data_IF_419623449746
#
_entry.id   IF_419623449746
#
_cell.length_a   1.000
_cell.length_b   1.000
_cell.length_c   1.000
_cell.angle_alpha   90.00
_cell.angle_beta   90.00
_cell.angle_gamma   90.00
#
_symmetry.space_group_name_H-M   'P 1'
#
loop_
_entity.id
_entity.type
_entity.pdbx_description
1 polymer ?
#
# COMPACT_ATOMS: atom_id res chain seq x y z
N UNK A 1 37.29 10.85 30.65
CA UNK A 1 36.64 10.28 29.42
C UNK A 1 35.52 10.22 29.55
N UNK A 2 34.97 11.05 28.71
CA UNK A 2 33.54 11.23 27.96
C UNK A 2 32.65 9.91 27.62
N UNK A 3 31.53 9.54 28.68
CA UNK A 3 30.70 8.36 28.12
C UNK A 3 29.38 9.15 27.35
N UNK A 4 29.82 8.71 26.13
CA UNK A 4 28.60 8.95 25.45
C UNK A 4 27.43 8.09 26.10
N UNK A 5 26.44 8.79 26.57
CA UNK A 5 25.19 7.82 26.52
C UNK A 5 24.43 7.56 25.63
N UNK A 6 24.25 6.16 25.10
CA UNK A 6 23.83 6.03 23.78
C UNK A 6 21.91 5.86 23.79
N UNK A 7 21.18 5.77 25.44
CA UNK A 7 20.15 4.68 25.49
C UNK A 7 18.87 5.54 24.90
N UNK A 8 18.90 6.94 24.89
CA UNK A 8 17.61 7.54 24.86
C UNK A 8 17.62 8.29 23.21
N UNK A 9 18.59 8.22 22.19
CA UNK A 9 18.55 8.50 20.93
C UNK A 9 17.57 7.62 20.17
N UNK A 10 17.52 6.98 20.37
CA UNK A 10 16.71 5.67 18.81
C UNK A 10 15.21 5.46 19.39
N UNK A 11 14.52 5.46 20.67
CA UNK A 11 13.46 5.44 21.08
C UNK A 11 12.63 6.48 20.65
N UNK A 12 13.34 7.69 20.39
CA UNK A 12 12.52 9.04 20.38
C UNK A 12 12.02 9.27 18.98
N UNK A 13 13.05 8.81 17.91
CA UNK A 13 12.83 8.85 16.48
C UNK A 13 11.61 7.49 16.16
N UNK A 14 11.62 6.12 16.43
CA UNK A 14 10.98 5.34 16.80
C UNK A 14 9.22 5.29 16.83
N UNK A 15 8.96 6.18 18.32
CA UNK A 15 8.04 6.96 18.44
C UNK A 15 7.23 8.24 17.85
N UNK A 16 8.48 9.07 17.14
CA UNK A 16 8.18 9.96 16.20
C UNK A 16 7.70 9.27 15.00
N UNK A 17 8.12 8.41 14.71
CA UNK A 17 7.46 8.12 13.36
C UNK A 17 6.06 7.09 13.77
N UNK A 18 6.25 6.77 14.94
CA UNK A 18 4.63 5.72 14.89
C UNK A 18 3.73 7.30 14.76
N UNK A 19 3.78 8.07 15.79
CA UNK A 19 3.22 9.27 15.83
C UNK A 19 2.76 10.01 14.27
N UNK A 20 3.71 10.09 13.74
CA UNK A 20 3.64 10.71 12.16
C UNK A 20 2.81 9.73 11.34
N UNK A 21 2.58 8.47 11.49
CA UNK A 21 1.82 7.12 10.88
C UNK A 21 0.81 6.93 11.33
N UNK A 22 -0.30 7.83 12.26
CA UNK A 22 -1.61 8.02 12.59
C UNK A 22 -1.98 8.32 11.64
N UNK A 23 -2.82 7.57 10.88
CA UNK A 23 -3.78 7.85 9.88
C UNK A 23 -5.25 9.09 10.07
N UNK A 24 -5.21 9.60 9.51
CA UNK A 24 -6.33 10.61 9.56
C UNK A 24 -7.63 9.76 9.82
N UNK A 25 -8.12 10.40 10.43
CA UNK A 25 -9.89 9.48 10.75
C UNK A 25 -10.83 9.65 9.12
N UNK A 26 -11.48 8.43 9.11
CA UNK A 26 -12.36 8.83 8.27
C UNK A 26 -13.55 9.37 8.70
N UNK A 27 -14.12 10.35 8.13
CA UNK A 27 -15.34 11.51 8.17
C UNK A 27 -16.59 10.67 7.79
N UNK A 28 -16.60 10.29 7.21
CA UNK A 28 -18.06 9.79 6.03
C UNK A 28 -17.54 7.90 5.27
N UNK A 29 -19.13 7.36 5.35
CA UNK A 29 -18.62 6.48 4.73
C UNK A 29 -18.19 6.30 3.17
N UNK A 30 -17.66 5.38 2.85
CA UNK A 30 -17.20 5.06 1.24
C UNK A 30 -17.64 4.22 0.55
N UNK A 31 -17.62 3.88 -0.79
CA UNK A 31 -17.86 2.34 -1.68
C UNK A 31 -17.10 1.66 -1.02
N UNK A 32 -17.51 0.03 -0.69
CA UNK A 32 -17.05 -1.06 -0.30
C UNK A 32 -15.62 -1.05 -1.22
N UNK A 33 -16.05 -0.73 -2.53
CA UNK A 33 -15.23 -0.95 -3.92
C UNK A 33 -13.92 -0.24 -3.46
N UNK A 34 -13.63 0.81 -3.44
CA UNK A 34 -12.85 2.12 -2.65
C UNK A 34 -12.00 1.63 -2.47
N UNK A 35 -12.50 0.58 -0.78
CA UNK A 35 -11.86 0.68 0.35
C UNK A 35 -11.31 -0.71 0.01
N UNK A 36 -11.41 -1.62 -0.71
CA UNK A 36 -11.01 -2.86 -1.02
C UNK A 36 -9.86 -2.95 -2.09
N UNK A 37 -9.91 -1.47 -3.50
CA UNK A 37 -9.24 -1.05 -3.90
C UNK A 37 -7.71 -0.06 -3.16
N UNK A 38 -8.35 0.63 -2.03
CA UNK A 38 -6.93 1.08 -1.15
C UNK A 38 -6.28 -0.15 -0.64
N UNK A 39 -7.23 -0.98 -0.18
CA UNK A 39 -6.46 -2.14 0.58
C UNK A 39 -5.20 -2.43 -0.48
N UNK A 40 -5.50 -3.00 -1.73
CA UNK A 40 -5.13 -4.27 -2.77
C UNK A 40 -3.83 -3.02 -2.93
N UNK A 41 -4.25 -1.78 -3.16
CA UNK A 41 -2.90 -0.94 -3.57
C UNK A 41 -1.68 -1.15 -2.45
N UNK A 42 -2.69 -0.64 -1.32
CA UNK A 42 -1.63 -0.14 -0.15
C UNK A 42 -0.81 -1.67 0.26
N UNK A 43 -1.94 -2.92 0.02
CA UNK A 43 -0.86 -4.23 0.15
C UNK A 43 0.19 -4.62 -0.70
N UNK A 44 0.18 -3.87 -2.32
CA UNK A 44 1.37 -3.98 -2.99
C UNK A 44 2.37 -3.28 -3.22
N UNK A 45 2.16 -2.12 -2.58
CA UNK A 45 3.23 -1.39 -1.95
C UNK A 45 3.67 -1.93 -0.42
N UNK A 46 3.10 -2.60 0.00
CA UNK A 46 4.23 -3.10 1.24
C UNK A 46 4.63 -4.39 0.97
N UNK A 47 4.03 -5.05 -0.05
CA UNK A 47 5.08 -6.18 -0.41
C UNK A 47 6.06 -5.69 -1.56
N UNK A 48 6.36 -4.15 -1.66
CA UNK A 48 7.45 -3.65 -2.01
C UNK A 48 8.23 -3.36 -1.31
N UNK A 49 10.12 -3.71 -1.77
CA UNK A 49 11.20 -3.34 -0.91
C UNK A 49 11.27 -1.78 -1.36
N UNK A 50 12.07 -1.03 0.24
CA UNK A 50 11.92 0.22 -0.06
C UNK A 50 13.04 0.22 1.44
N UNK A 51 13.88 1.14 1.31
CA UNK A 51 14.00 1.71 3.16
C UNK A 51 14.54 3.09 3.47
N UNK A 52 13.43 3.62 2.97
CA UNK A 52 13.22 5.19 3.18
C UNK A 52 11.73 5.50 4.06
N UNK A 53 11.79 6.17 4.87
CA UNK A 53 10.69 6.77 5.85
C UNK A 53 9.10 7.45 4.81
N UNK A 54 8.29 6.32 4.09
CA UNK A 54 7.14 7.24 3.51
C UNK A 54 6.79 7.68 4.06
N UNK A 55 6.22 9.38 3.42
CA UNK A 55 5.53 10.59 4.03
C UNK A 55 4.24 10.96 3.10
N UNK A 56 3.15 11.36 3.78
CA UNK A 56 2.04 11.47 2.51
C UNK A 56 2.55 12.79 2.17
N UNK A 57 1.88 12.95 1.07
CA UNK A 57 2.20 14.07 -0.32
C UNK A 57 3.41 14.18 -0.57
N UNK A 58 4.07 13.23 -0.77
CA UNK A 58 5.59 13.12 -1.56
C UNK A 58 5.14 11.91 -2.29
N UNK A 59 5.74 12.10 -3.54
CA UNK A 59 5.57 11.29 -4.73
C UNK A 59 6.70 9.88 -4.71
N UNK A 60 5.80 8.94 -5.01
CA UNK A 60 6.72 7.78 -4.93
C UNK A 60 6.39 6.67 -6.39
N UNK A 61 7.20 6.09 -6.89
CA UNK A 61 7.27 5.09 -8.42
C UNK A 61 7.67 3.56 -7.87
N UNK A 62 6.90 2.74 -8.30
CA UNK A 62 6.94 1.26 -8.08
C UNK A 62 7.58 1.01 -9.49
N UNK A 63 8.00 0.07 -9.41
CA UNK A 63 9.10 -0.51 -10.32
C UNK A 63 8.97 -2.47 -10.23
N UNK A 64 8.67 -2.76 -11.42
CA UNK A 64 9.37 -4.29 -11.22
C UNK A 64 10.52 -4.89 -11.24
N UNK A 65 10.92 -5.24 -10.36
CA UNK A 65 12.63 -5.73 -10.88
C UNK A 65 13.18 -7.07 -10.24
N UNK A 66 13.01 -7.71 -12.03
CA UNK A 66 12.97 -9.27 -12.03
C UNK A 66 12.16 -9.50 -10.75
N UNK A 67 11.93 -10.34 -10.15
CA UNK A 67 10.76 -11.17 -9.33
C UNK A 67 10.64 -9.73 -8.05
N UNK A 68 10.73 -9.15 -8.00
CA UNK A 68 10.46 -8.29 -6.60
C UNK A 68 9.69 -6.94 -7.15
N UNK A 69 9.03 -6.07 -6.11
CA UNK A 69 8.63 -4.90 -6.46
C UNK A 69 9.92 -4.49 -5.81
N UNK A 70 9.58 -3.02 -6.14
CA UNK A 70 10.60 -1.76 -5.78
C UNK A 70 9.80 -0.51 -4.82
N UNK A 71 10.16 0.19 -4.69
CA UNK A 71 9.04 1.49 -4.11
C UNK A 71 10.49 2.19 -3.92
N UNK A 72 10.41 3.55 -5.10
CA UNK A 72 11.47 4.84 -5.12
C UNK A 72 11.07 6.04 -5.13
N UNK A 73 11.89 6.88 -4.64
CA UNK A 73 11.51 8.24 -4.63
C UNK A 73 11.98 8.80 -5.99
N UNK A 74 12.84 7.79 -6.81
CA UNK A 74 13.20 9.05 -8.39
C UNK A 74 12.65 7.92 -9.11
N UNK A 75 11.99 8.96 -9.89
CA UNK A 75 11.12 9.20 -10.80
C UNK A 75 11.68 8.46 -12.04
N UNK A 76 11.14 7.58 -13.24
CA UNK A 76 11.73 6.83 -14.27
C UNK A 76 12.69 7.62 -15.59
N UNK A 77 12.63 8.63 -15.55
CA UNK A 77 13.26 9.54 -16.45
C UNK A 77 14.63 10.12 -15.46
N UNK A 78 14.43 10.27 -14.32
CA UNK A 78 15.43 10.40 -13.52
C UNK A 78 16.55 9.52 -13.00
N UNK A 79 16.46 8.25 -14.10
CA UNK A 79 17.35 7.05 -13.62
C UNK A 79 18.10 7.25 -14.78
N UNK A 80 17.70 8.07 -15.67
CA UNK A 80 18.99 7.55 -16.71
C UNK A 80 18.91 6.06 -17.36
N UNK A 81 20.41 5.48 -17.26
CA UNK A 81 20.76 4.54 -17.98
C UNK A 81 20.53 3.30 -16.40
N UNK A 82 20.68 3.92 -15.63
CA UNK A 82 20.36 2.89 -14.47
C UNK A 82 18.57 2.60 -13.67
N UNK A 83 17.94 2.61 -14.56
CA UNK A 83 16.94 2.24 -13.97
C UNK A 83 16.36 0.78 -13.87
N UNK A 84 15.86 0.51 -12.35
CA UNK A 84 16.10 -0.70 -11.51
C UNK A 84 15.56 -1.96 -12.23
N UNK A 85 14.61 -1.35 -13.03
CA UNK A 85 13.19 -2.39 -13.83
C UNK A 85 12.63 -1.71 -14.72
N UNK A 86 10.94 -2.39 -14.57
CA UNK A 86 10.05 -1.77 -15.68
C UNK A 86 9.07 -0.57 -14.67
N UNK A 87 8.94 0.35 -14.76
CA UNK A 87 8.27 1.09 -14.27
C UNK A 87 6.60 0.76 -14.44
N UNK A 88 5.70 0.68 -12.94
CA UNK A 88 4.77 0.17 -13.03
C UNK A 88 3.50 1.47 -13.02
N UNK A 89 3.68 2.01 -11.57
CA UNK A 89 2.89 3.23 -11.50
C UNK A 89 3.47 4.15 -10.74
N UNK A 90 2.81 5.37 -10.57
CA UNK A 90 3.24 6.36 -10.14
C UNK A 90 2.17 5.95 -8.69
N UNK A 91 3.17 6.27 -7.06
CA UNK A 91 2.17 6.11 -6.13
C UNK A 91 2.01 7.31 -4.94
N UNK A 92 1.14 7.25 -5.13
CA UNK A 92 0.72 8.77 -3.59
C UNK A 92 0.26 8.44 -2.18
N UNK A 93 1.24 8.18 -1.44
CA UNK A 93 0.44 8.25 -0.06
C UNK A 93 -0.39 8.94 0.75
N UNK A 94 -1.47 8.85 0.99
CA UNK A 94 -2.57 9.75 1.30
C UNK A 94 -2.45 9.46 3.20
N UNK A 95 -3.03 11.10 3.14
CA UNK A 95 -3.05 11.51 4.95
C UNK A 95 -3.46 10.33 5.92
N UNK A 96 -4.84 9.62 5.12
CA UNK A 96 -5.39 8.29 6.17
C UNK A 96 -4.41 6.67 6.31
N UNK A 97 -3.19 6.84 5.26
CA UNK A 97 -1.89 6.31 5.18
C UNK A 97 -2.64 4.74 4.24
N UNK A 98 -3.79 5.16 4.00
CA UNK A 98 -3.65 4.08 2.07
C UNK A 98 -2.65 5.16 1.26
N UNK A 99 -2.73 3.84 0.06
CA UNK A 99 -1.91 4.20 -0.92
C UNK A 99 -2.99 4.55 -2.15
N UNK A 100 -2.69 4.95 -2.84
CA UNK A 100 -3.10 5.13 -4.37
C UNK A 100 -1.98 4.76 -5.23
N UNK A 101 -2.75 4.37 -6.54
CA UNK A 101 -1.86 4.07 -7.47
C UNK A 101 -2.19 5.04 -8.55
N UNK A 102 -1.19 4.82 -9.48
CA UNK A 102 -1.22 5.84 -10.99
C UNK A 102 -0.70 4.36 -11.74
N UNK A 103 -1.53 3.69 -12.70
CA UNK A 103 -0.83 2.95 -13.44
C UNK A 103 0.27 3.84 -14.61
N UNK A 104 1.50 3.21 -15.21
CA UNK A 104 2.04 3.55 -16.15
C UNK A 104 1.79 3.44 -17.91
N UNK A 105 1.68 4.45 -18.42
CA UNK A 105 1.71 3.86 -19.89
C UNK A 105 1.79 2.70 -20.46
N UNK A 106 1.45 2.16 -21.13
CA UNK A 106 1.92 1.17 -21.81
C UNK A 106 2.51 -0.63 -20.72
N UNK A 107 1.67 -0.34 -19.59
CA UNK A 107 1.71 -1.37 -18.89
C UNK A 107 1.33 -2.26 -19.13
N UNK A 108 -0.01 -2.49 -19.91
CA UNK A 108 -0.46 -3.73 -20.44
C UNK A 108 0.07 -4.45 -21.59
N UNK A 109 1.03 -3.98 -21.96
CA UNK A 109 2.05 -4.38 -22.82
C UNK A 109 3.14 -4.94 -22.65
N UNK A 110 3.83 -5.21 -20.94
CA UNK A 110 4.21 -6.00 -20.86
C UNK A 110 3.60 -7.29 -20.00
N UNK A 111 3.54 -8.24 -20.68
CA UNK A 111 3.53 -9.68 -19.83
C UNK A 111 3.69 -9.91 -18.71
N UNK A 112 5.38 -9.84 -18.43
CA UNK A 112 5.77 -10.46 -17.14
C UNK A 112 5.45 -9.32 -15.91
N UNK A 113 4.76 -7.77 -16.54
CA UNK A 113 3.97 -6.83 -15.19
C UNK A 113 2.80 -7.39 -15.22
N UNK A 114 2.04 -7.54 -16.18
CA UNK A 114 0.74 -8.46 -15.73
C UNK A 114 0.32 -9.37 -15.10
N UNK A 115 1.25 -10.48 -15.28
CA UNK A 115 0.88 -12.20 -14.92
C UNK A 115 1.07 -11.49 -13.26
N UNK A 116 2.45 -10.37 -13.09
CA UNK A 116 2.96 -10.53 -11.69
C UNK A 116 1.90 -9.67 -10.77
N UNK A 117 1.17 -8.77 -11.57
CA UNK A 117 -0.06 -7.86 -11.13
C UNK A 117 -1.20 -8.91 -10.83
N UNK A 118 -1.21 -9.57 -11.51
CA UNK A 118 -2.53 -10.65 -11.62
C UNK A 118 -2.28 -11.86 -10.52
N UNK A 119 -0.95 -12.09 -10.53
CA UNK A 119 -0.78 -12.61 -8.84
C UNK A 119 -0.78 -12.32 -7.42
N UNK A 120 -0.38 -10.83 -7.68
CA UNK A 120 -0.48 -10.22 -6.50
C UNK A 120 -1.67 -9.80 -5.95
N UNK A 121 -3.35 -9.96 -6.70
CA UNK A 121 -4.30 -9.61 -7.16
C UNK A 121 -5.07 -11.25 -6.47
N UNK A 122 -4.65 -12.38 -6.98
CA UNK A 122 -4.90 -13.39 -6.59
C UNK A 122 -4.63 -13.78 -5.39
N UNK A 123 -3.84 -13.40 -4.93
CA UNK A 123 -2.96 -13.69 -3.32
C UNK A 123 -4.08 -12.63 -2.64
N UNK A 124 -3.82 -11.67 -2.70
CA UNK A 124 -4.66 -10.87 -1.96
C UNK A 124 -6.38 -10.43 -2.08
N UNK A 125 -6.54 -11.38 -3.09
CA UNK A 125 -8.33 -11.55 -3.09
C UNK A 125 -8.30 -13.03 -2.00
N UNK A 126 -7.35 -13.74 -2.26
CA UNK A 126 -7.41 -15.77 -1.45
C UNK A 126 -7.50 -14.58 0.04
N UNK A 127 -5.89 -13.61 0.28
CA UNK A 127 -6.35 -13.58 1.98
C UNK A 127 -7.24 -12.42 2.39
N UNK A 128 -8.20 -11.96 1.87
CA UNK A 128 -9.53 -11.24 1.61
C UNK A 128 -10.92 -12.18 2.02
N UNK A 129 -10.64 -13.12 1.56
CA UNK A 129 -11.74 -14.18 0.75
C UNK A 129 -12.21 -14.95 2.38
N UNK A 130 -12.38 -14.25 3.34
CA UNK A 130 -12.42 -15.03 5.01
C UNK A 130 -14.09 -14.93 5.16
N UNK A 131 -14.20 -15.89 5.84
CA UNK A 131 -15.42 -16.32 6.55
C UNK A 131 -15.93 -14.98 8.17
N UNK A 132 -14.20 -14.77 8.48
CA UNK A 132 -14.09 -14.11 9.44
C UNK A 132 -13.91 -12.44 9.00
N UNK A 133 -14.59 -11.19 10.22
CA UNK A 133 -14.20 -10.21 9.96
C UNK A 133 -12.94 -9.82 8.91
N UNK A 134 -13.12 -9.02 8.52
CA UNK A 134 -12.24 -8.41 7.46
C UNK A 134 -10.96 -7.54 8.40
N UNK A 135 -11.66 -6.97 9.41
CA UNK A 135 -10.97 -6.44 10.27
C UNK A 135 -9.48 -7.42 11.26
N UNK A 136 -9.85 -8.73 11.15
CA UNK A 136 -9.26 -9.85 12.02
C UNK A 136 -8.08 -9.67 11.33
N UNK A 137 -8.13 -10.04 10.08
CA UNK A 137 -7.44 -10.58 8.91
C UNK A 137 -6.25 -9.31 8.49
N UNK A 138 -6.24 -7.97 9.08
CA UNK A 138 -6.01 -6.83 8.57
C UNK A 138 -4.48 -6.41 9.49
N UNK A 139 -3.12 -5.95 8.90
CA UNK A 139 -1.54 -6.73 8.97
C UNK A 139 -1.14 -5.82 10.22
N UNK A 140 -2.04 -5.53 11.38
CA UNK A 140 -1.46 -4.88 12.36
C UNK A 140 -0.17 -5.02 12.96
N UNK A 141 0.25 -6.22 13.01
CA UNK A 141 1.64 -6.82 13.46
C UNK A 141 2.17 -8.02 12.14
N UNK A 142 3.51 -7.52 11.43
CA UNK A 142 4.08 -8.61 10.24
C UNK A 142 5.36 -8.40 10.77
N UNK A 143 5.60 -9.13 11.74
CA UNK A 143 7.20 -9.03 12.38
C UNK A 143 8.51 -9.45 10.96
N UNK A 144 8.21 -9.81 10.26
CA UNK A 144 9.21 -10.29 9.17
C UNK A 144 9.38 -8.90 8.31
N UNK A 145 8.35 -7.92 8.59
CA UNK A 145 8.61 -6.54 7.55
C UNK A 145 9.52 -5.89 7.95
N UNK A 146 10.75 -5.41 7.15
CA UNK A 146 11.20 -4.41 8.03
C UNK A 146 10.81 -3.52 8.60
N UNK A 147 11.48 -2.34 9.44
CA UNK A 147 10.67 -1.12 10.41
C UNK A 147 9.47 -0.15 9.36
N UNK A 148 10.02 0.39 8.54
CA UNK A 148 9.18 1.29 7.93
C UNK A 148 7.83 0.13 7.03
N UNK A 149 8.15 -0.62 6.27
CA UNK A 149 6.79 -1.73 6.19
C UNK A 149 5.97 -2.00 6.95
N UNK A 150 6.94 -2.46 8.24
CA UNK A 150 5.94 -2.88 9.28
C UNK A 150 4.88 -1.67 10.17
N UNK A 151 5.54 -0.40 10.03
CA UNK A 151 4.66 0.69 10.50
C UNK A 151 4.13 1.06 9.67
N UNK A 152 4.14 1.11 8.26
CA UNK A 152 3.04 1.12 7.17
C UNK A 152 1.23 0.14 7.61
N UNK A 153 2.32 -1.13 7.43
CA UNK A 153 1.56 -2.05 8.12
C UNK A 153 0.20 -1.76 8.78
N UNK A 154 0.79 -1.55 9.84
CA UNK A 154 0.08 -1.34 11.39
C UNK A 154 -0.88 -0.04 10.82
N UNK A 155 -0.14 0.79 10.34
CA UNK A 155 -1.07 2.40 10.25
C UNK A 155 -2.31 2.48 8.93
N UNK A 156 -1.82 1.24 8.40
CA UNK A 156 -3.03 0.74 6.93
C UNK A 156 -4.29 -0.01 8.10
N UNK A 157 -3.70 -0.60 8.80
CA UNK A 157 -4.72 -1.40 9.07
C UNK A 157 -5.67 -0.94 10.29
N UNK A 158 -5.04 0.28 10.71
CA UNK A 158 -5.68 1.08 11.31
C UNK A 158 -6.86 2.14 10.77
N UNK A 159 -6.29 2.39 9.50
CA UNK A 159 -7.14 2.85 8.71
C UNK A 159 -8.40 2.36 7.94
N UNK A 160 -8.41 0.85 7.69
CA UNK A 160 -9.13 0.69 7.47
C UNK A 160 -9.93 -0.19 8.17
N UNK A 161 -9.73 -0.15 9.67
CA UNK A 161 -10.45 -0.34 11.04
C UNK A 161 -11.33 0.60 10.69
N UNK A 162 -10.89 2.00 10.94
CA UNK A 162 -11.52 3.21 11.11
C UNK A 162 -12.50 3.47 9.88
N UNK A 163 -12.01 3.02 8.55
CA UNK A 163 -13.31 3.38 7.77
C UNK A 163 -14.32 2.24 7.62
N UNK A 164 -14.00 0.71 7.87
CA UNK A 164 -15.11 -0.13 8.05
C UNK A 164 -16.12 0.55 9.15
N UNK A 165 -15.36 0.70 10.17
CA UNK A 165 -16.18 1.58 11.52
C UNK A 165 -17.12 2.67 10.79
N UNK A 166 -16.77 3.80 10.38
CA UNK A 166 -17.86 4.72 9.73
C UNK A 166 -18.62 4.16 8.78
N UNK A 167 -18.23 2.97 8.12
CA UNK A 167 -19.75 2.19 7.03
C UNK A 167 -20.28 1.60 8.12
N UNK A 168 -20.16 1.22 9.01
CA UNK A 168 -20.99 0.27 9.52
C UNK A 168 -20.84 -1.14 9.41
N UNK A 169 -19.68 -1.30 8.71
CA UNK A 169 -18.83 -2.79 8.15
C UNK A 169 -17.59 -3.39 8.82
N UNK A 170 -17.66 -3.40 10.37
CA UNK A 170 -16.02 -3.23 11.12
C UNK A 170 -16.73 -4.55 11.66
N UNK A 171 -17.86 -5.63 11.79
CA UNK A 171 -18.38 -6.76 11.74
C UNK A 171 -18.38 -8.10 10.08
N UNK A 172 -18.75 -7.06 9.39
CA UNK A 172 -18.62 -7.81 7.75
C UNK A 172 -17.13 -8.43 7.56
N UNK A 173 -17.88 -9.97 7.23
CA UNK A 173 -16.64 -10.80 6.95
C UNK A 173 -15.91 -10.54 5.58
N UNK A 174 -14.94 -10.68 4.77
CA UNK A 174 -14.10 -10.39 3.93
C UNK A 174 -14.88 -10.94 2.93
N UNK A 175 -15.67 -12.18 3.01
CA UNK A 175 -16.03 -12.84 1.45
C UNK A 175 -17.51 -11.73 1.29
N UNK A 176 -18.04 -11.40 2.47
CA UNK A 176 -19.23 -10.42 2.22
C UNK A 176 -18.95 -9.27 1.66
N UNK A 177 -17.85 -8.88 1.83
CA UNK A 177 -17.44 -7.13 1.26
C UNK A 177 -16.68 -7.85 -0.64
N UNK A 178 -16.56 -8.58 -0.27
CA UNK A 178 -15.93 -9.34 -1.90
C UNK A 178 -17.36 -9.41 -2.77
N UNK A 179 -18.09 -9.54 -2.03
CA UNK A 179 -19.87 -10.46 -2.84
C UNK A 179 -20.34 -8.78 -2.87
N UNK A 180 -20.30 -7.71 -2.59
CA UNK A 180 -20.88 -6.83 -2.51
C UNK A 180 -20.05 -5.86 -4.01
N UNK A 181 -18.54 -6.34 -3.90
CA UNK A 181 -18.58 -5.93 -4.86
C UNK A 181 -18.89 -6.09 -6.26
N UNK A 182 -19.39 -5.70 -7.64
CA UNK A 182 -20.50 -6.18 -8.95
C UNK A 182 -19.47 -7.08 -9.63
N UNK A 183 -18.21 -6.79 -9.24
CA UNK A 183 -17.08 -8.11 -9.88
C UNK A 183 -15.85 -7.50 -9.77
N UNK A 184 -14.83 -8.75 -9.26
CA UNK A 184 -13.71 -9.11 -9.14
C UNK A 184 -12.87 -7.92 -10.22
N UNK A 185 -12.71 -7.10 -10.25
CA UNK A 185 -11.75 -6.08 -10.76
C UNK A 185 -10.36 -6.63 -10.89
N UNK A 186 -9.45 -6.87 -12.20
CA UNK A 186 -8.03 -6.91 -12.21
C UNK A 186 -7.57 -5.75 -11.74
N UNK A 187 -6.55 -5.87 -11.19
CA UNK A 187 -5.30 -4.96 -10.62
C UNK A 187 -5.49 -4.10 -11.31
N UNK A 188 -5.12 -4.14 -13.00
CA UNK A 188 -4.95 -3.58 -13.48
C UNK A 188 -6.13 -2.27 -13.58
N UNK A 189 -7.45 -2.72 -13.60
CA UNK A 189 -8.28 -2.41 -13.92
C UNK A 189 -9.00 -0.83 -12.82
N UNK A 190 -8.14 -1.95 -11.37
CA UNK A 190 -8.10 -0.79 -10.26
C UNK A 190 -7.22 0.47 -10.53
N UNK A 191 -6.42 0.34 -10.68
CA UNK A 191 -5.02 1.24 -11.51
C UNK A 191 -5.52 2.29 -12.59
N UNK A 192 -5.78 3.72 -12.02
CA UNK A 192 -6.18 4.51 -13.01
C UNK A 192 -5.15 5.10 -13.89
N UNK A 193 -5.06 4.79 -15.62
CA UNK A 193 -3.90 5.53 -16.17
C UNK A 193 -3.70 6.53 -15.84
N UNK A 194 -2.33 7.01 -16.00
CA UNK A 194 -1.34 8.36 -15.95
C UNK A 194 -2.39 8.86 -17.38
N UNK A 195 -2.38 9.81 -16.53
CA UNK A 195 -3.08 11.10 -17.32
C UNK A 195 -1.97 11.32 -18.18
N UNK A 196 -1.84 11.67 -19.38
CA UNK A 196 -1.11 12.43 -20.61
C UNK A 196 -0.37 13.99 -20.02
N UNK A 197 0.61 13.89 -19.64
CA UNK A 197 1.23 15.38 -19.35
C UNK A 197 1.18 15.89 -20.30
N UNK A 198 0.19 17.21 -20.13
CA UNK A 198 -0.06 18.21 -20.93
C UNK A 198 1.08 19.10 -20.91
#
# INVERSE_FOLDING_TARGET
>A
MKHANPQGKGLVPALQAWNDTRPARATSPRPVQSLLADFCASSLVLAARFEFRPVPGNRYHLYKCGDIWRLSLIAPQEWGSRQPGIHIARCDLRRDMTWSLVAAEGLAESPEVVEALERHMEAFLAAVNTEEPLTDTLPFHVSELPFYPRLMASALARSLRDNLQVNGLDAASGRTLLTATESPARLLDILPPQAASS
#
